data_IF_144313766049
#
_entry.id   IF_144313766049
#
_cell.length_a   1.000
_cell.length_b   1.000
_cell.length_c   1.000
_cell.angle_alpha   90.00
_cell.angle_beta   90.00
_cell.angle_gamma   90.00
#
_symmetry.space_group_name_H-M   'P 1'
#
loop_
_entity.id
_entity.type
_entity.pdbx_description
1 polymer ?
#
# COMPACT_ATOMS: atom_id res chain seq x y z
N UNK A 1 14.93 1.55 9.99
CA UNK A 1 14.02 2.57 9.09
C UNK A 1 12.77 2.64 9.06
N UNK A 2 12.40 4.39 8.84
CA UNK A 2 11.10 5.04 9.04
C UNK A 2 10.41 4.44 7.55
N UNK A 3 8.94 3.64 7.81
CA UNK A 3 8.40 3.59 7.15
C UNK A 3 6.87 4.58 7.19
N UNK A 4 6.58 4.91 5.44
CA UNK A 4 5.58 5.53 5.84
C UNK A 4 4.18 4.69 4.64
N UNK A 5 3.16 4.18 5.06
CA UNK A 5 2.32 3.52 4.29
C UNK A 5 1.21 4.43 4.11
N UNK A 6 1.11 4.36 2.55
CA UNK A 6 0.16 5.41 1.61
C UNK A 6 -1.34 5.02 1.48
N UNK A 7 -2.56 5.19 1.96
CA UNK A 7 -3.82 4.42 1.45
C UNK A 7 -4.50 5.83 0.82
N UNK A 8 -4.98 5.36 -0.53
CA UNK A 8 -6.21 6.16 -1.09
C UNK A 8 -7.57 5.82 -0.38
N UNK A 9 -8.04 4.27 0.53
CA UNK A 9 -8.83 4.38 1.30
C UNK A 9 -9.60 5.10 2.39
N UNK A 10 -9.70 6.44 2.60
CA UNK A 10 -10.25 7.31 3.61
C UNK A 10 -10.93 6.42 5.02
N UNK A 11 -11.35 5.79 4.75
CA UNK A 11 -12.36 4.95 5.94
C UNK A 11 -11.69 3.68 6.11
N UNK A 12 -10.75 3.45 5.30
CA UNK A 12 -9.88 2.31 5.63
C UNK A 12 -8.54 2.89 6.76
N UNK A 13 -8.40 3.89 6.43
CA UNK A 13 -7.25 5.06 7.42
C UNK A 13 -7.80 5.25 8.84
N UNK A 14 -8.89 5.54 8.71
CA UNK A 14 -9.93 5.76 9.99
C UNK A 14 -9.82 4.63 10.67
N UNK A 15 -10.89 3.55 10.48
CA UNK A 15 -10.39 2.26 10.59
C UNK A 15 -9.14 1.71 11.20
N UNK A 16 -7.95 1.76 10.27
CA UNK A 16 -6.31 1.14 11.18
C UNK A 16 -5.98 2.36 12.17
N UNK A 17 -6.60 3.91 12.51
CA UNK A 17 -6.00 5.18 13.53
C UNK A 17 -6.85 4.73 14.78
N UNK A 18 -8.27 4.14 14.29
CA UNK A 18 -9.25 3.67 15.50
C UNK A 18 -8.60 2.26 16.15
N UNK A 19 -7.96 2.28 17.70
CA UNK A 19 -7.94 1.36 18.34
C UNK A 19 -8.46 0.57 18.67
N UNK A 20 -9.80 0.52 18.19
CA UNK A 20 -10.90 -0.25 18.53
C UNK A 20 -10.73 -1.38 18.16
N UNK A 21 -10.43 -2.75 19.11
CA UNK A 21 -10.23 -3.96 18.66
C UNK A 21 -11.45 -4.97 17.63
N UNK A 22 -12.72 -3.93 17.76
CA UNK A 22 -13.81 -4.53 16.67
C UNK A 22 -13.74 -4.18 15.01
N UNK A 23 -12.16 -4.61 14.52
CA UNK A 23 -11.61 -4.42 13.10
C UNK A 23 -12.19 -6.29 12.20
N UNK A 24 -13.97 -6.05 12.20
CA UNK A 24 -14.37 -7.32 11.99
C UNK A 24 -14.63 -8.14 10.91
N UNK A 25 -13.62 -7.12 9.69
CA UNK A 25 -13.26 -7.88 8.73
C UNK A 25 -12.13 -7.94 8.17
N UNK A 26 -11.02 -7.33 8.95
CA UNK A 26 -10.00 -6.88 8.21
C UNK A 26 -8.48 -6.87 9.60
N UNK A 27 -9.24 -7.45 10.55
CA UNK A 27 -8.76 -7.85 11.63
C UNK A 27 -7.53 -8.64 11.47
N UNK A 28 -7.18 -9.61 11.15
CA UNK A 28 -6.52 -10.36 10.64
C UNK A 28 -5.47 -9.77 9.89
N UNK A 29 -5.34 -9.32 8.74
CA UNK A 29 -4.42 -8.64 8.25
C UNK A 29 -4.24 -7.43 8.94
N UNK A 30 -4.70 -6.67 9.74
CA UNK A 30 -4.52 -5.57 10.52
C UNK A 30 -3.60 -5.93 11.84
N UNK A 31 -3.70 -7.02 11.85
CA UNK A 31 -2.93 -7.73 12.99
C UNK A 31 -1.24 -8.07 12.61
N UNK A 32 -1.45 -8.66 11.15
CA UNK A 32 -0.04 -8.99 10.24
C UNK A 32 0.24 -7.44 9.88
N UNK A 33 0.19 -6.85 9.65
CA UNK A 33 0.81 -5.44 9.21
C UNK A 33 1.52 -4.94 10.50
N UNK A 34 0.55 -5.03 11.71
CA UNK A 34 0.82 -4.10 12.96
C UNK A 34 1.86 -5.39 13.38
N UNK A 35 1.98 -6.51 13.53
CA UNK A 35 3.13 -6.98 13.30
C UNK A 35 4.66 -7.00 13.26
N UNK A 36 4.64 -6.78 11.30
CA UNK A 36 5.21 -6.31 10.57
C UNK A 36 6.14 -4.91 11.11
N UNK A 37 4.79 -4.17 11.39
CA UNK A 37 4.74 -2.71 11.90
C UNK A 37 6.70 -2.55 12.62
N UNK A 38 6.54 -3.52 13.97
CA UNK A 38 7.56 -3.34 14.75
C UNK A 38 8.78 -3.32 14.58
N UNK A 39 8.91 -4.46 13.54
CA UNK A 39 10.29 -4.34 12.90
C UNK A 39 10.85 -3.28 12.25
N UNK A 40 10.55 -1.88 12.07
CA UNK A 40 10.47 -0.60 11.71
C UNK A 40 10.81 -0.12 13.13
N UNK A 41 11.65 1.32 12.86
CA UNK A 41 11.86 2.70 13.91
C UNK A 41 11.06 3.09 14.19
N UNK A 42 9.97 3.06 12.75
CA UNK A 42 9.14 4.30 12.91
C UNK A 42 8.34 3.70 11.66
N UNK A 43 6.29 3.87 11.69
CA UNK A 43 5.63 3.36 10.88
C UNK A 43 4.62 4.17 10.94
N UNK A 44 3.56 4.49 9.72
CA UNK A 44 3.09 6.04 10.16
C UNK A 44 2.42 5.57 8.81
N UNK A 45 0.85 5.81 9.27
CA UNK A 45 -0.47 6.07 7.72
C UNK A 45 -1.06 7.11 7.92
N UNK A 46 -0.49 7.48 6.32
CA UNK A 46 -1.10 8.24 5.64
C UNK A 46 -2.46 8.62 4.19
N UNK A 47 -3.13 8.93 4.65
CA UNK A 47 -3.81 8.96 3.54
C UNK A 47 -4.02 10.07 2.38
N UNK A 48 -3.54 9.90 1.16
CA UNK A 48 -3.31 9.91 0.07
C UNK A 48 -4.26 10.64 -0.76
N UNK A 49 -4.60 11.06 -1.89
CA UNK A 49 -5.62 11.61 -2.87
C UNK A 49 -5.35 10.21 -3.79
N UNK A 50 -6.11 9.67 -5.04
CA UNK A 50 -6.66 8.39 -5.87
C UNK A 50 -5.24 8.50 -6.46
N UNK A 51 -5.05 10.11 -6.80
CA UNK A 51 -4.01 10.47 -7.92
C UNK A 51 -2.58 10.38 -7.68
N UNK A 52 -2.46 10.70 -6.45
CA UNK A 52 -1.17 10.08 -5.77
C UNK A 52 -1.00 8.52 -5.02
N UNK A 53 -1.83 7.44 -5.78
CA UNK A 53 -1.51 6.26 -5.30
C UNK A 53 -2.33 5.39 -6.73
N UNK A 54 -1.90 6.16 -7.98
CA UNK A 54 -2.29 5.64 -9.51
C UNK A 54 -1.97 4.71 -9.53
N UNK A 55 -0.20 4.27 -9.24
CA UNK A 55 0.62 2.67 -9.57
C UNK A 55 -0.14 1.84 -8.21
N UNK A 56 -0.50 2.10 -7.38
CA UNK A 56 -1.30 1.06 -6.69
C UNK A 56 -2.43 0.47 -7.72
N UNK A 57 -3.25 1.60 -7.93
CA UNK A 57 -4.41 1.25 -8.78
C UNK A 57 -4.52 0.33 -10.07
N UNK A 58 -3.89 0.35 -10.49
CA UNK A 58 -2.94 -0.14 -11.59
C UNK A 58 -2.58 -1.33 -11.33
N UNK A 59 -1.57 -1.46 -10.58
CA UNK A 59 -1.17 -2.75 -10.24
C UNK A 59 -2.28 -3.63 -9.52
N UNK A 60 -3.49 -3.18 -9.11
CA UNK A 60 -4.49 -4.07 -8.79
C UNK A 60 -5.27 -4.17 -9.42
N UNK A 61 -5.67 -3.70 -10.97
CA UNK A 61 -6.32 -3.75 -12.26
C UNK A 61 -5.61 -4.82 -12.27
N UNK A 62 -4.74 -4.88 -12.63
CA UNK A 62 -3.93 -6.57 -13.18
C UNK A 62 -4.46 -7.94 -12.54
N UNK A 63 -4.90 -8.09 -11.86
CA UNK A 63 -5.35 -8.89 -10.92
C UNK A 63 -6.59 -9.52 -11.42
N UNK A 64 -7.03 -10.51 -12.20
CA UNK A 64 -8.33 -11.12 -12.11
C UNK A 64 -9.08 -11.66 -11.52
N UNK A 65 -9.92 -11.96 -11.01
CA UNK A 65 -11.00 -12.75 -10.41
C UNK A 65 -10.71 -14.49 -10.73
N UNK A 66 -10.45 -14.84 -11.53
CA UNK A 66 -9.60 -16.25 -11.87
C UNK A 66 -7.84 -16.30 -11.68
N UNK A 67 -6.95 -15.80 -11.43
CA UNK A 67 -6.17 -15.42 -11.25
C UNK A 67 -5.51 -14.84 -9.88
N UNK A 68 -5.41 -15.43 -8.83
CA UNK A 68 -5.82 -14.92 -7.34
C UNK A 68 -3.88 -14.63 -6.90
N UNK A 69 -3.17 -14.80 -7.79
CA UNK A 69 -2.13 -14.31 -7.74
C UNK A 69 -1.01 -13.98 -9.10
N UNK A 70 -0.15 -12.95 -8.82
CA UNK A 70 1.00 -12.68 -9.97
C UNK A 70 2.15 -12.43 -9.18
N UNK A 71 3.23 -13.31 -10.02
CA UNK A 71 4.51 -12.53 -9.45
C UNK A 71 5.74 -12.03 -10.78
N UNK A 72 6.53 -11.35 -10.32
CA UNK A 72 7.30 -10.99 -11.10
C UNK A 72 8.87 -10.92 -10.82
N UNK A 73 9.70 -12.17 -11.25
CA UNK A 73 10.95 -12.40 -10.58
C UNK A 73 11.97 -11.85 -10.81
N UNK A 74 11.93 -11.99 -12.55
CA UNK A 74 13.35 -11.76 -12.90
C UNK A 74 12.96 -10.53 -14.21
N UNK A 75 11.90 -9.68 -14.49
CA UNK A 75 11.34 -8.48 -14.76
C UNK A 75 9.98 -8.26 -14.36
N UNK A 76 10.62 -6.76 -14.09
CA UNK A 76 9.01 -5.87 -13.69
C UNK A 76 8.87 -5.81 -15.33
N UNK A 77 7.08 -5.87 -15.12
CA UNK A 77 6.70 -5.48 -16.74
C UNK A 77 6.96 -3.71 -16.87
N UNK A 78 6.91 -3.47 -18.63
CA UNK A 78 7.41 -2.07 -18.71
C UNK A 78 6.32 -0.97 -18.32
N UNK A 79 5.02 -1.35 -18.46
CA UNK A 79 4.14 -0.63 -18.00
C UNK A 79 4.37 -0.13 -16.24
N UNK A 80 4.40 -1.05 -15.22
CA UNK A 80 5.08 -0.41 -14.10
C UNK A 80 6.26 0.53 -13.65
N UNK A 81 7.07 0.06 -14.67
CA UNK A 81 8.41 0.79 -14.33
C UNK A 81 8.08 2.36 -15.25
N UNK A 82 7.27 2.19 -15.98
CA UNK A 82 6.60 3.62 -16.84
C UNK A 82 6.15 4.56 -15.36
N UNK A 83 5.27 3.70 -14.61
CA UNK A 83 4.40 4.77 -13.72
C UNK A 83 5.37 5.12 -12.61
N UNK A 84 5.88 4.03 -11.98
CA UNK A 84 6.85 4.54 -11.14
C UNK A 84 8.06 5.19 -11.32
N UNK A 85 8.38 5.87 -12.47
CA UNK A 85 9.36 6.78 -13.09
C UNK A 85 8.71 7.76 -12.97
N UNK A 86 6.90 7.87 -13.37
CA UNK A 86 6.30 9.36 -13.38
C UNK A 86 5.60 9.69 -11.68
N UNK A 87 5.50 8.69 -10.82
CA UNK A 87 5.29 8.40 -9.27
C UNK A 87 6.14 9.59 -8.66
N UNK A 88 8.34 8.94 -8.91
CA UNK A 88 8.84 9.06 -8.21
C UNK A 88 9.11 11.07 -8.32
N UNK A 89 8.70 11.85 -7.20
CA UNK A 89 9.18 13.13 -7.08
C UNK A 89 10.53 13.47 -7.11
N UNK A 90 11.38 13.89 -7.92
CA UNK A 90 12.49 14.19 -7.36
C UNK A 90 12.51 14.75 -6.47
N UNK A 91 13.48 14.66 -5.03
CA UNK A 91 13.77 15.49 -4.07
C UNK A 91 14.51 16.63 -4.46
N UNK A 92 13.69 17.92 -4.37
CA UNK A 92 14.32 19.15 -4.38
C UNK A 92 15.28 19.02 -3.53
N UNK A 93 16.78 18.94 -3.83
CA UNK A 93 17.83 19.10 -2.46
C UNK A 93 17.85 21.03 -1.84
#
# INVERSE_FOLDING_TARGET
>A
ENVVLEVDCHSLKISLESIDDSCSLIGGLWHDIMELSRSFSSFKFVWVRREANSVVHSCASVVSSTEHSCFWLDAIPDWLTCLAVGDCTPTSD
#
